data_IF_449257657576
#
_entry.id   IF_449257657576
#
_cell.length_a   1.000
_cell.length_b   1.000
_cell.length_c   1.000
_cell.angle_alpha   90.00
_cell.angle_beta   90.00
_cell.angle_gamma   90.00
#
_symmetry.space_group_name_H-M   'P 1'
#
loop_
_entity.id
_entity.type
_entity.pdbx_description
1 polymer ?
#
# COMPACT_ATOMS: atom_id res chain seq x y z
N UNK A 1 0.01 6.79 -9.26
CA UNK A 1 1.00 7.66 -9.57
C UNK A 1 1.60 7.22 -8.08
N UNK A 2 3.32 7.62 -7.88
CA UNK A 2 3.87 7.30 -6.87
C UNK A 2 4.02 8.93 -6.02
N UNK A 3 3.72 9.26 -4.92
CA UNK A 3 3.80 10.25 -4.15
C UNK A 3 4.16 10.21 -2.72
N UNK A 4 4.25 11.28 -2.20
CA UNK A 4 5.18 11.44 -1.09
C UNK A 4 3.50 11.48 0.02
N UNK A 5 3.68 10.54 1.11
CA UNK A 5 2.46 10.45 1.96
C UNK A 5 2.70 11.77 3.27
N UNK A 6 1.69 12.58 2.64
CA UNK A 6 1.48 13.95 3.46
C UNK A 6 0.08 13.95 4.61
N UNK A 7 -0.09 12.55 4.56
CA UNK A 7 -1.52 12.62 5.63
C UNK A 7 -0.54 12.01 6.85
N UNK A 8 -1.15 12.60 8.14
CA UNK A 8 -1.19 12.42 9.18
C UNK A 8 -0.54 11.38 10.03
N UNK A 9 -0.14 11.21 11.21
CA UNK A 9 0.88 10.19 12.39
C UNK A 9 0.03 9.02 12.23
N UNK A 10 -1.16 9.34 12.12
CA UNK A 10 -2.23 8.02 12.84
C UNK A 10 -2.76 7.13 11.53
N UNK A 11 -2.39 6.71 10.74
CA UNK A 11 -2.87 6.21 9.33
C UNK A 11 -4.33 4.78 10.03
N UNK A 12 -3.40 4.36 11.10
CA UNK A 12 -3.63 3.24 11.25
C UNK A 12 -5.78 3.21 11.92
N UNK A 13 -5.73 4.73 12.53
CA UNK A 13 -6.89 5.23 12.89
C UNK A 13 -7.63 5.47 11.74
N UNK A 14 -9.04 4.76 11.52
CA UNK A 14 -9.93 4.80 10.25
C UNK A 14 -11.00 6.24 11.03
N UNK A 15 -10.92 7.52 10.20
CA UNK A 15 -11.35 8.21 10.33
C UNK A 15 -12.07 9.18 9.26
N UNK A 16 -12.42 10.03 9.20
CA UNK A 16 -12.76 10.77 7.84
C UNK A 16 -12.12 11.80 7.65
N UNK A 17 -10.47 12.36 8.21
CA UNK A 17 -9.82 13.11 8.11
C UNK A 17 -9.44 12.84 6.87
N UNK A 18 -9.71 13.01 6.12
CA UNK A 18 -8.77 12.85 4.33
C UNK A 18 -8.57 13.47 3.48
N UNK A 19 -8.55 14.60 3.74
CA UNK A 19 -8.33 15.52 3.15
C UNK A 19 -6.48 15.62 1.99
N UNK A 20 -5.51 14.60 2.95
CA UNK A 20 -4.54 14.43 2.19
C UNK A 20 -4.85 13.31 1.23
N UNK A 21 -5.62 12.31 1.37
CA UNK A 21 -5.91 11.08 0.56
C UNK A 21 -6.63 11.80 -0.94
N UNK A 22 -7.49 12.35 -0.35
CA UNK A 22 -7.92 13.43 -1.81
C UNK A 22 -7.92 13.99 -2.29
N UNK A 23 -6.66 15.07 -1.73
CA UNK A 23 -5.94 15.86 -2.81
C UNK A 23 -4.97 14.92 -3.67
N UNK A 24 -3.96 14.45 -3.20
CA UNK A 24 -3.23 13.05 -3.98
C UNK A 24 -3.87 12.03 -5.12
N UNK A 25 -4.94 11.79 -4.26
CA UNK A 25 -6.39 10.90 -5.74
C UNK A 25 -6.48 12.01 -6.97
N UNK A 26 -6.90 13.53 -6.64
CA UNK A 26 -7.36 14.30 -7.80
C UNK A 26 -5.87 14.32 -8.64
N UNK A 27 -4.91 14.75 -8.24
CA UNK A 27 -3.79 15.05 -8.66
C UNK A 27 -3.56 13.82 -9.48
N UNK A 28 -3.64 12.49 -9.28
CA UNK A 28 -3.69 11.31 -10.08
C UNK A 28 -4.44 11.17 -11.13
N UNK A 29 -5.63 11.66 -10.45
CA UNK A 29 -6.62 11.60 -11.78
C UNK A 29 -6.50 12.62 -12.92
N UNK A 30 -5.54 13.82 -12.45
CA UNK A 30 -5.36 14.84 -13.37
C UNK A 30 -4.35 14.01 -14.40
N UNK A 31 -3.76 13.43 -13.33
CA UNK A 31 -2.41 13.20 -14.47
C UNK A 31 -2.42 11.65 -15.77
N UNK A 32 -3.60 11.14 -15.29
CA UNK A 32 -4.41 10.10 -16.01
C UNK A 32 -3.81 8.79 -15.27
N UNK A 33 -3.83 9.20 -13.69
CA UNK A 33 -3.56 7.73 -12.63
C UNK A 33 -5.16 7.40 -12.42
N UNK A 34 -5.16 5.79 -11.98
CA UNK A 34 -6.16 5.20 -11.26
C UNK A 34 -6.08 5.22 -9.84
N UNK A 35 -4.98 5.41 -9.51
CA UNK A 35 -4.63 5.16 -7.84
C UNK A 35 -3.32 5.62 -7.64
N UNK A 36 -3.11 6.11 -6.20
CA UNK A 36 -2.12 5.95 -6.04
C UNK A 36 -1.35 5.46 -4.59
N UNK A 37 -0.08 5.11 -5.16
CA UNK A 37 0.80 4.46 -3.59
C UNK A 37 2.02 5.82 -3.39
N UNK A 38 1.40 6.00 -1.86
CA UNK A 38 2.32 6.56 -1.19
C UNK A 38 3.59 5.82 -0.44
N UNK A 39 4.24 6.54 -0.20
CA UNK A 39 5.65 6.54 0.76
C UNK A 39 6.21 7.48 1.53
N UNK A 40 6.43 7.16 2.84
CA UNK A 40 7.38 7.87 3.77
C UNK A 40 9.05 7.94 3.68
N UNK A 41 9.79 8.87 2.88
CA UNK A 41 11.14 8.81 3.29
C UNK A 41 11.81 7.78 2.17
N UNK A 42 10.31 7.59 1.40
CA UNK A 42 11.11 6.26 0.25
C UNK A 42 10.40 4.94 1.04
N UNK A 43 10.58 4.86 1.86
CA UNK A 43 9.21 3.24 2.67
C UNK A 43 7.86 3.15 1.93
N UNK A 44 7.38 2.43 1.23
CA UNK A 44 6.27 2.49 0.72
C UNK A 44 5.53 2.32 2.17
N UNK A 45 4.10 2.78 2.32
CA UNK A 45 2.76 2.97 2.72
C UNK A 45 1.55 2.17 2.31
N UNK A 46 0.69 3.01 2.14
CA UNK A 46 -0.52 2.14 1.06
C UNK A 46 -1.04 3.28 0.10
N UNK A 47 -2.02 2.86 -0.49
CA UNK A 47 -3.43 2.98 -1.22
C UNK A 47 -3.55 4.28 -0.94
N UNK A 48 -4.37 5.18 -1.81
CA UNK A 48 -5.52 6.32 -1.71
C UNK A 48 -6.54 5.72 -0.58
N UNK A 49 -6.95 4.93 -0.78
CA UNK A 49 -7.72 3.97 -0.04
C UNK A 49 -8.08 2.53 -0.03
N UNK A 50 -6.85 1.77 -0.01
CA UNK A 50 -6.44 0.55 -0.44
C UNK A 50 -4.76 0.43 0.49
N UNK A 51 -4.64 -0.91 0.50
CA UNK A 51 -3.45 -1.63 0.78
C UNK A 51 -2.42 -2.08 -0.20
N UNK A 52 -1.38 -2.20 -0.32
CA UNK A 52 -0.93 -2.21 -1.49
C UNK A 52 0.19 -3.89 -1.32
N UNK A 53 -0.34 -4.91 -2.18
CA UNK A 53 0.84 -5.91 -2.28
C UNK A 53 1.36 -5.90 -3.90
N UNK A 54 2.73 -6.63 -3.71
CA UNK A 54 3.22 -7.00 -4.98
C UNK A 54 4.22 -8.07 -5.12
N UNK A 55 4.30 -8.73 -6.03
CA UNK A 55 5.20 -10.55 -5.91
C UNK A 55 6.65 -9.70 -6.65
N UNK A 56 7.58 -10.41 -6.38
CA UNK A 56 9.14 -9.99 -6.09
C UNK A 56 9.51 -11.53 -6.20
N UNK A 57 9.97 -12.42 -7.33
CA UNK A 57 11.12 -13.62 -7.10
C UNK A 57 10.04 -14.51 -6.67
N UNK A 58 8.41 -14.67 -6.43
CA UNK A 58 7.72 -15.89 -6.64
C UNK A 58 7.26 -15.61 -5.49
N UNK A 59 7.56 -14.61 -4.39
CA UNK A 59 7.00 -14.24 -3.34
C UNK A 59 5.91 -12.93 -3.11
N UNK A 60 4.98 -13.09 -2.67
CA UNK A 60 3.99 -11.82 -2.43
C UNK A 60 4.31 -11.55 -1.03
N UNK A 61 4.65 -9.92 -1.31
CA UNK A 61 5.05 -8.63 -0.34
C UNK A 61 3.77 -8.38 0.36
N UNK A 62 3.80 -7.67 1.19
CA UNK A 62 2.86 -6.16 1.71
C UNK A 62 3.58 -5.80 3.06
N UNK A 63 3.82 -4.32 3.61
CA UNK A 63 4.11 -3.34 4.00
C UNK A 63 3.17 -3.90 5.09
N UNK A 64 4.27 -4.43 6.21
CA UNK A 64 3.53 -4.05 7.86
C UNK A 64 3.03 -3.27 8.05
N UNK A 65 2.18 -4.17 9.34
CA UNK A 65 1.35 -2.70 10.22
C UNK A 65 2.03 -1.89 10.70
N UNK A 66 1.47 -0.50 10.84
CA UNK A 66 2.60 0.81 11.41
C UNK A 66 0.93 1.57 11.85
N UNK A 67 1.66 2.59 12.49
CA UNK A 67 0.88 3.66 12.49
C UNK A 67 0.54 4.69 11.24
N UNK A 68 1.84 3.93 10.41
CA UNK A 68 1.20 4.47 8.85
C UNK A 68 0.51 4.04 7.83
N UNK A 69 -0.29 2.97 8.02
CA UNK A 69 -1.07 1.96 7.68
C UNK A 69 -2.41 1.60 7.85
N UNK A 70 -3.61 1.79 7.15
CA UNK A 70 -5.04 0.92 7.79
C UNK A 70 -4.64 -0.13 7.87
N UNK A 71 -5.18 -1.20 8.78
CA UNK A 71 -4.92 -2.88 8.59
C UNK A 71 -6.61 -3.07 8.15
N UNK A 72 -6.62 -3.10 6.65
CA UNK A 72 -7.83 -3.15 5.60
C UNK A 72 -8.70 -4.86 6.03
N UNK A 73 -9.59 -4.58 5.89
CA UNK A 73 -10.45 -5.95 6.27
C UNK A 73 -9.92 -6.60 4.72
N UNK A 74 -10.08 -6.59 3.79
CA UNK A 74 -9.76 -6.96 2.51
C UNK A 74 -8.09 -7.52 2.57
N UNK A 75 -7.01 -6.69 3.28
CA UNK A 75 -5.70 -7.34 3.35
C UNK A 75 -5.64 -8.67 4.07
N UNK A 76 -6.32 -8.28 5.46
CA UNK A 76 -6.27 -9.43 6.25
C UNK A 76 -6.69 -10.77 5.61
N UNK A 77 -8.04 -10.54 4.93
CA UNK A 77 -8.74 -12.03 3.98
C UNK A 77 -7.96 -12.36 2.97
N UNK A 78 -6.93 -11.43 2.53
CA UNK A 78 -6.01 -11.82 1.36
C UNK A 78 -4.91 -12.11 2.13
N UNK A 79 -4.61 -11.92 3.24
CA UNK A 79 -3.08 -12.82 3.75
C UNK A 79 -3.45 -14.31 4.47
N UNK A 80 -4.67 -13.91 5.54
CA UNK A 80 -5.25 -15.66 5.17
C UNK A 80 -5.80 -16.49 3.95
N UNK A 81 -6.00 -16.28 2.89
CA UNK A 81 -5.50 -16.82 1.74
C UNK A 81 -5.01 -17.54 1.11
N UNK A 82 -3.91 -16.58 1.29
CA UNK A 82 -2.61 -16.54 0.91
C UNK A 82 -1.94 -17.75 1.59
N UNK A 83 -1.82 -17.46 3.24
CA UNK A 83 -1.28 -18.49 3.85
C UNK A 83 -2.07 -20.39 3.82
N UNK A 84 -3.37 -20.02 3.82
CA UNK A 84 -4.24 -21.41 3.48
C UNK A 84 -3.69 -22.02 2.42
N UNK A 85 -3.31 -21.11 1.62
CA UNK A 85 -2.84 -22.02 -0.09
C UNK A 85 -1.12 -22.20 0.15
N UNK A 86 -0.55 -21.71 1.37
CA UNK A 86 0.61 -21.91 1.55
C UNK A 86 1.83 -21.43 0.43
N UNK A 87 1.07 -20.30 -0.07
CA UNK A 87 1.86 -19.19 -0.71
C UNK A 87 3.32 -18.97 -0.12
N UNK A 88 4.53 -18.16 -0.91
CA UNK A 88 5.19 -17.70 -0.21
C UNK A 88 5.12 -15.99 -0.09
N UNK A 89 4.91 -15.23 1.40
CA UNK A 89 4.97 -14.60 1.85
C UNK A 89 5.51 -13.93 2.66
N UNK A 90 5.53 -12.84 2.85
CA UNK A 90 6.64 -11.73 3.55
C UNK A 90 5.73 -10.40 4.01
N UNK A 91 6.00 -10.14 5.19
CA UNK A 91 5.23 -8.77 5.56
C UNK A 91 6.26 -7.72 6.51
N UNK A 92 6.88 -6.82 5.73
CA UNK A 92 8.09 -6.56 6.09
C UNK A 92 8.32 -4.43 5.78
N UNK A 93 9.29 -3.90 5.61
CA UNK A 93 9.45 -2.59 5.57
C UNK A 93 9.99 -2.81 3.75
N UNK A 94 9.85 -1.98 3.18
CA UNK A 94 9.76 -2.12 1.30
C UNK A 94 9.92 -0.57 0.91
N UNK A 95 10.91 -1.14 0.60
CA UNK A 95 11.32 0.84 -0.29
C UNK A 95 10.89 1.08 -1.92
N UNK A 96 10.63 2.04 -2.45
CA UNK A 96 10.63 2.28 -3.86
C UNK A 96 10.91 1.41 -4.55
N UNK A 97 12.20 1.02 -4.48
CA UNK A 97 13.07 0.43 -5.36
C UNK A 97 12.94 -1.38 -5.33
N UNK A 98 12.02 -1.72 -4.54
CA UNK A 98 11.10 -2.67 -4.78
C UNK A 98 10.54 -3.36 -5.05
N UNK A 99 9.57 -2.30 -5.83
CA UNK A 99 8.57 -2.38 -6.58
C UNK A 99 9.26 -2.72 -8.40
N UNK A 100 10.62 -1.29 -8.42
CA UNK A 100 11.17 -1.40 -9.56
C UNK A 100 11.45 -3.18 -10.38
N UNK A 101 11.56 -4.04 -9.17
CA UNK A 101 11.90 -5.39 -9.61
C UNK A 101 10.43 -6.31 -9.13
N UNK A 102 9.34 -6.13 -9.09
CA UNK A 102 8.03 -6.37 -8.95
C UNK A 102 7.72 -6.76 -10.76
N UNK A 103 7.05 -8.27 -10.45
CA UNK A 103 6.20 -8.27 -11.63
C UNK A 103 5.20 -8.47 -11.60
N UNK A 104 4.60 -7.95 -10.53
CA UNK A 104 2.96 -7.51 -10.20
C UNK A 104 3.07 -7.18 -8.98
N UNK A 105 2.07 -5.75 -9.29
CA UNK A 105 1.36 -4.90 -7.96
C UNK A 105 -0.32 -5.30 -8.07
N UNK A 106 -0.83 -4.73 -6.54
CA UNK A 106 -2.12 -4.41 -7.03
C UNK A 106 -2.64 -4.12 -5.68
N UNK A 107 -3.58 -3.80 -5.62
CA UNK A 107 -4.45 -3.45 -4.31
C UNK A 107 -5.76 -3.59 -3.87
N UNK A 108 -5.78 -3.77 -2.52
CA UNK A 108 -7.04 -4.25 -1.87
C UNK A 108 -7.62 -3.00 -1.55
#
# INVERSE_FOLDING_TARGET
MLVDDIRWQRCDIKSTSLLGNVLQMNDAKSAGCNEILMHKNGELTEGGASNIFFVKNKTIFTPELSSNILPGITRHQVIKIINDKKLNFEEGSYGIDDLKEASSIWFT
#
